data_IF_123996959070
#
_entry.id   IF_123996959070
#
_cell.length_a   1.000
_cell.length_b   1.000
_cell.length_c   1.000
_cell.angle_alpha   90.00
_cell.angle_beta   90.00
_cell.angle_gamma   90.00
#
_symmetry.space_group_name_H-M   'P 1'
#
loop_
_entity.id
_entity.type
_entity.pdbx_description
1 polymer ?
#
# COMPACT_ATOMS: atom_id res chain seq x y z
N UNK A 1 0.77 -20.59 16.62
CA UNK A 1 -0.33 -20.67 15.83
C UNK A 1 -1.40 -20.12 16.29
N UNK A 2 -1.26 -18.95 16.58
CA UNK A 2 -2.36 -18.04 17.25
C UNK A 2 -2.56 -16.57 16.73
N UNK A 3 -0.87 -15.87 16.58
CA UNK A 3 -1.10 -14.56 16.23
C UNK A 3 -1.57 -14.99 14.41
N UNK A 4 -1.61 -15.65 14.15
CA UNK A 4 -1.87 -15.64 12.22
C UNK A 4 -3.01 -15.57 11.67
N UNK A 5 -4.33 -16.06 12.69
CA UNK A 5 -5.34 -15.47 12.98
C UNK A 5 -6.35 -14.61 13.07
N UNK A 6 -5.50 -13.68 13.90
CA UNK A 6 -5.66 -12.42 14.83
C UNK A 6 -5.41 -11.52 14.03
N UNK A 7 -5.09 -11.63 13.04
CA UNK A 7 -5.11 -10.23 12.08
C UNK A 7 -5.37 -10.27 10.36
N UNK A 8 -6.90 -10.29 11.02
CA UNK A 8 -7.89 -9.57 10.52
C UNK A 8 -7.69 -9.75 8.60
N UNK A 9 -8.17 -10.35 8.28
CA UNK A 9 -8.49 -10.46 6.31
C UNK A 9 -10.23 -9.97 6.77
N UNK A 10 -10.86 -8.81 5.66
CA UNK A 10 -12.26 -8.92 5.66
C UNK A 10 -12.48 -9.07 4.18
N UNK A 11 -13.32 -9.91 3.56
CA UNK A 11 -13.39 -10.82 2.54
C UNK A 11 -14.00 -9.36 1.25
N UNK A 12 -14.85 -8.45 1.33
CA UNK A 12 -15.07 -7.27 1.01
C UNK A 12 -14.08 -6.53 0.38
N UNK A 13 -12.74 -6.30 1.69
CA UNK A 13 -11.86 -5.55 0.80
C UNK A 13 -10.93 -6.18 0.57
N UNK A 14 -10.57 -7.78 0.80
CA UNK A 14 -9.82 -8.13 -0.01
C UNK A 14 -9.81 -8.27 -0.98
N UNK A 15 -10.99 -8.47 -1.92
CA UNK A 15 -11.31 -8.62 -3.31
C UNK A 15 -10.77 -7.74 -3.93
N UNK A 16 -11.20 -6.21 -3.10
CA UNK A 16 -10.97 -5.31 -3.92
C UNK A 16 -9.25 -4.95 -3.76
N UNK A 17 -8.88 -5.40 -2.52
CA UNK A 17 -7.23 -5.15 -2.53
C UNK A 17 -6.60 -5.66 -3.37
N UNK A 18 -6.54 -6.74 -3.83
CA UNK A 18 -5.97 -7.92 -4.91
C UNK A 18 -6.10 -7.30 -6.54
N UNK A 19 -7.54 -7.06 -5.90
CA UNK A 19 -7.28 -6.67 -8.05
C UNK A 19 -7.05 -5.53 -8.22
N UNK A 20 -6.79 -4.44 -7.11
CA UNK A 20 -6.05 -2.93 -7.18
C UNK A 20 -4.68 -3.25 -7.63
N UNK A 21 -3.56 -4.46 -6.66
CA UNK A 21 -2.40 -4.85 -6.47
C UNK A 21 -2.37 -5.34 -8.02
N UNK A 22 -3.21 -6.15 -8.75
CA UNK A 22 -3.06 -6.70 -10.26
C UNK A 22 -3.04 -5.62 -10.92
N UNK A 23 -3.92 -4.49 -10.95
CA UNK A 23 -4.01 -3.91 -11.48
C UNK A 23 -3.10 -2.97 -11.74
N UNK A 24 -2.55 -2.32 -10.63
CA UNK A 24 -1.03 -1.34 -10.17
C UNK A 24 0.25 -2.22 -11.09
N UNK A 25 0.08 -3.54 -11.06
CA UNK A 25 1.29 -4.37 -11.54
C UNK A 25 0.88 -4.56 -13.09
N UNK A 26 -0.02 -4.52 -13.71
CA UNK A 26 -0.13 -4.73 -14.92
C UNK A 26 0.17 -3.17 -15.65
N UNK A 27 -0.49 -2.45 -15.02
CA UNK A 27 -0.13 -0.81 -15.74
C UNK A 27 1.35 -0.78 -15.88
N UNK A 28 2.11 -1.13 -14.47
CA UNK A 28 3.44 -1.18 -14.16
C UNK A 28 4.46 -1.62 -15.44
N UNK A 29 3.90 -3.02 -15.70
CA UNK A 29 4.41 -3.59 -17.39
C UNK A 29 4.12 -3.31 -18.41
N UNK A 30 2.74 -2.45 -18.73
CA UNK A 30 2.97 -1.44 -19.76
C UNK A 30 3.78 -0.85 -20.17
N UNK A 31 3.52 0.25 -18.68
CA UNK A 31 4.81 1.23 -19.08
C UNK A 31 5.69 1.16 -19.34
N UNK A 32 6.77 -0.05 -18.53
CA UNK A 32 7.93 -0.46 -18.74
C UNK A 32 8.00 -0.63 -19.99
N UNK A 33 7.22 -1.44 -20.86
CA UNK A 33 6.85 -2.00 -22.12
C UNK A 33 7.20 -0.63 -23.32
N UNK A 34 6.74 0.76 -22.60
CA UNK A 34 6.60 1.79 -23.96
C UNK A 34 5.17 1.91 -23.48
N UNK A 35 4.13 1.49 -23.32
CA UNK A 35 2.64 1.81 -23.59
C UNK A 35 1.90 2.63 -22.79
N UNK A 36 1.05 3.31 -23.50
CA UNK A 36 0.07 4.30 -22.64
C UNK A 36 -0.39 3.86 -21.56
N UNK A 37 -0.36 4.22 -20.32
CA UNK A 37 -0.96 4.46 -18.86
C UNK A 37 -1.56 5.29 -18.26
N UNK A 38 -0.86 6.22 -18.59
CA UNK A 38 -1.70 7.45 -17.57
C UNK A 38 -2.54 7.73 -17.03
N UNK A 39 -3.70 7.48 -18.46
CA UNK A 39 -5.44 7.62 -17.55
C UNK A 39 -5.37 6.90 -16.65
N UNK A 40 -4.89 5.40 -16.85
CA UNK A 40 -5.48 4.25 -16.02
C UNK A 40 -4.55 4.73 -14.72
N UNK A 41 -3.97 4.82 -14.75
CA UNK A 41 -3.37 5.22 -13.02
C UNK A 41 -3.78 6.54 -12.56
N UNK A 42 -4.73 7.22 -12.82
CA UNK A 42 -5.33 8.31 -12.63
C UNK A 42 -7.07 6.95 -11.43
N UNK A 43 -7.39 6.92 -11.35
CA UNK A 43 -8.44 5.40 -11.56
C UNK A 43 -8.51 5.19 -10.10
N UNK A 44 -6.59 4.17 -10.24
CA UNK A 44 -6.01 3.48 -9.50
C UNK A 44 -5.59 4.44 -7.98
N UNK A 45 -5.11 5.34 -8.10
CA UNK A 45 -4.32 5.95 -7.42
C UNK A 45 -5.49 6.98 -6.81
N UNK A 46 -7.03 7.24 -7.27
CA UNK A 46 -8.15 8.00 -7.02
C UNK A 46 -8.98 6.61 -5.75
N UNK A 47 -8.95 5.35 -6.29
CA UNK A 47 -9.54 3.67 -5.58
C UNK A 47 -8.17 3.81 -4.14
N UNK A 48 -6.99 3.78 -4.47
CA UNK A 48 -5.31 3.46 -3.22
C UNK A 48 -6.58 4.45 -1.49
N UNK A 49 -6.55 5.96 -3.01
CA UNK A 49 -6.94 6.89 -1.66
C UNK A 49 -7.83 7.04 -1.03
N UNK A 50 -8.95 6.43 -1.23
CA UNK A 50 -10.33 6.08 -0.81
C UNK A 50 -10.00 4.79 0.13
N UNK A 51 -8.98 4.25 0.07
CA UNK A 51 -8.99 3.10 1.33
C UNK A 51 -8.18 3.82 2.89
N UNK A 52 -9.21 3.29 3.55
CA UNK A 52 -8.53 3.50 4.63
C UNK A 52 -7.45 1.85 5.23
N UNK A 53 -7.01 1.65 4.51
CA UNK A 53 -6.09 0.07 5.09
C UNK A 53 -4.98 0.15 5.97
N UNK A 54 -4.85 -0.17 6.97
CA UNK A 54 -3.68 -0.10 8.55
C UNK A 54 -2.58 -0.44 7.95
N UNK A 55 -1.38 0.30 8.41
CA UNK A 55 -0.40 0.39 7.77
C UNK A 55 0.58 -1.03 7.68
N UNK A 56 -0.07 -1.87 8.22
CA UNK A 56 0.57 -3.85 8.15
C UNK A 56 0.64 -4.03 6.86
N UNK A 57 0.14 -3.88 5.91
CA UNK A 57 -0.07 -4.60 4.39
C UNK A 57 1.17 -3.88 3.59
N UNK A 58 2.43 -3.99 3.72
CA UNK A 58 3.66 -3.66 2.83
C UNK A 58 3.51 -3.60 1.58
N UNK A 59 2.67 -4.94 1.35
CA UNK A 59 2.73 -4.91 -0.29
C UNK A 59 1.57 -4.43 -0.75
N UNK A 60 0.57 -3.83 -0.15
CA UNK A 60 -0.42 -2.63 -0.52
C UNK A 60 0.31 -1.43 -1.15
N UNK A 61 1.21 -1.03 -0.01
CA UNK A 61 1.65 0.13 0.04
C UNK A 61 2.42 0.05 -1.07
N UNK A 62 3.21 -0.86 -1.39
CA UNK A 62 4.08 -0.63 -2.85
C UNK A 62 3.46 -0.33 -3.73
N UNK A 63 2.04 -1.03 -4.18
CA UNK A 63 0.94 -0.88 -5.37
C UNK A 63 0.14 0.42 -5.23
N UNK A 64 -0.15 0.84 -3.47
CA UNK A 64 -0.58 2.49 -3.83
C UNK A 64 0.58 3.59 -4.17
N UNK A 65 1.28 3.48 -3.67
CA UNK A 65 2.80 4.26 -4.12
C UNK A 65 2.71 4.14 -5.86
N UNK A 66 3.17 3.07 -6.62
CA UNK A 66 2.91 2.82 -7.51
C UNK A 66 2.52 3.50 -8.47
N UNK A 67 1.33 3.13 -8.04
CA UNK A 67 -0.32 4.18 -8.39
C UNK A 67 -0.06 5.38 -8.70
N UNK A 68 0.19 5.85 -7.49
CA UNK A 68 0.53 7.80 -7.33
C UNK A 68 1.47 8.02 -8.46
N UNK A 69 2.81 7.24 -8.37
CA UNK A 69 3.83 7.49 -9.06
C UNK A 69 3.41 7.90 -10.74
N UNK A 70 2.32 6.46 -10.80
CA UNK A 70 2.35 6.11 -12.46
C UNK A 70 0.92 7.31 -12.85
N UNK A 71 0.43 8.02 -12.00
CA UNK A 71 -0.55 9.07 -11.92
C UNK A 71 0.00 10.68 -11.54
N UNK A 72 1.45 10.59 -11.81
CA UNK A 72 2.15 11.82 -11.40
C UNK A 72 2.34 12.32 -10.11
N UNK A 73 1.22 11.94 -9.49
CA UNK A 73 0.56 12.11 -7.73
C UNK A 73 1.91 12.06 -6.85
N UNK A 74 3.09 12.82 -7.07
CA UNK A 74 4.33 12.26 -6.24
C UNK A 74 4.06 12.92 -5.08
N UNK A 75 3.16 14.12 -4.49
CA UNK A 75 3.64 13.94 -3.04
C UNK A 75 2.40 13.42 -2.75
N UNK A 76 1.25 12.56 -3.07
CA UNK A 76 0.94 11.44 -2.26
C UNK A 76 1.51 10.10 -2.24
N UNK A 77 2.70 9.38 -2.76
CA UNK A 77 3.17 8.86 -2.65
C UNK A 77 4.22 9.10 -1.16
N UNK A 78 5.08 10.45 -1.76
CA UNK A 78 5.77 10.65 -0.56
C UNK A 78 4.85 10.80 0.71
N UNK A 79 3.95 11.23 0.92
CA UNK A 79 3.16 11.61 2.22
C UNK A 79 2.97 10.21 2.83
N UNK A 80 2.71 9.12 1.99
CA UNK A 80 2.16 7.60 2.22
C UNK A 80 3.64 6.97 3.36
N UNK A 81 4.46 7.16 2.16
CA UNK A 81 5.96 6.44 2.15
C UNK A 81 6.39 7.10 3.93
N UNK A 82 6.36 8.18 4.08
CA UNK A 82 6.39 9.02 5.41
C UNK A 82 5.94 8.66 6.50
N UNK A 83 4.73 8.49 6.22
CA UNK A 83 3.59 7.99 7.31
C UNK A 83 4.26 5.90 7.80
N UNK A 84 4.15 5.25 6.59
CA UNK A 84 5.04 4.03 7.04
C UNK A 84 6.11 3.95 7.57
N UNK A 85 7.05 5.57 7.69
CA UNK A 85 7.83 5.59 8.25
C UNK A 85 8.32 5.73 9.86
N UNK A 86 7.44 6.73 9.73
CA UNK A 86 6.56 7.10 11.35
C UNK A 86 6.30 5.83 11.71
N UNK A 87 5.37 5.48 11.40
CA UNK A 87 4.93 3.33 12.33
C UNK A 87 5.75 3.15 12.70
N UNK A 88 6.79 2.68 11.71
CA UNK A 88 7.72 1.89 12.16
C UNK A 88 8.56 2.45 13.45
N UNK A 89 9.06 3.83 13.18
CA UNK A 89 9.70 4.76 14.42
C UNK A 89 8.95 4.51 15.35
N UNK A 90 7.41 4.29 15.66
CA UNK A 90 6.90 3.83 16.85
C UNK A 90 6.77 2.32 17.34
N UNK A 91 6.64 1.61 16.62
CA UNK A 91 6.58 0.46 16.67
C UNK A 91 8.04 -0.16 16.93
N UNK A 92 8.83 0.01 16.73
CA UNK A 92 10.14 0.07 17.52
C UNK A 92 10.73 0.18 18.95
N UNK A 93 9.54 0.79 19.46
CA UNK A 93 9.71 1.26 21.41
C UNK A 93 8.79 0.35 21.87
N UNK A 94 9.13 -0.98 22.22
CA UNK A 94 8.42 -2.08 23.41
C UNK A 94 9.64 -2.10 23.77
N UNK A 95 9.46 -1.18 25.29
CA UNK A 95 10.35 -1.73 26.61
C UNK A 95 10.85 -2.63 27.07
N UNK A 96 12.34 -2.81 27.09
CA UNK A 96 12.94 -4.15 27.77
C UNK A 96 11.96 -4.96 28.96
N UNK A 97 12.47 -5.62 28.97
CA UNK A 97 11.71 -6.35 30.62
C UNK A 97 13.10 -5.80 31.16
N UNK A 98 12.66 -5.33 32.09
CA UNK A 98 13.60 -4.72 33.27
C UNK A 98 13.65 -6.09 33.98
N UNK A 99 14.71 -6.37 34.11
CA UNK A 99 15.13 -7.69 34.99
C UNK A 99 14.38 -7.44 36.36
N UNK A 100 14.57 -8.74 36.93
CA UNK A 100 14.12 -8.76 38.34
C UNK A 100 13.91 -10.05 38.94
#
# INVERSE_FOLDING_TARGET
>A
MSIYDAALHNDASAGLAMELLDAAALLWRIRLGGGESGPRFGALADAWASRADPPFYASNDVHAVMSYVGAGRLGEAARLIADRQRWLAQGVRTPSPTGG
#
